data_IF_432833814735
#
_entry.id   IF_432833814735
#
_cell.length_a   1.000
_cell.length_b   1.000
_cell.length_c   1.000
_cell.angle_alpha   90.00
_cell.angle_beta   90.00
_cell.angle_gamma   90.00
#
_symmetry.space_group_name_H-M   'P 1'
#
loop_
_entity.id
_entity.type
_entity.pdbx_description
1 polymer ?
#
# COMPACT_ATOMS: atom_id res chain seq x y z
N UNK A 1 -4.20 23.89 19.22
CA UNK A 1 -4.00 22.99 18.31
C UNK A 1 -5.05 22.32 18.12
N UNK A 2 -6.26 22.40 17.22
CA UNK A 2 -7.10 22.17 16.88
C UNK A 2 -7.27 20.62 15.88
N UNK A 3 -7.56 19.54 16.76
CA UNK A 3 -7.89 18.30 16.54
C UNK A 3 -9.13 18.09 15.91
N UNK A 4 -9.27 17.80 14.57
CA UNK A 4 -11.15 17.88 13.99
C UNK A 4 -11.52 16.80 15.01
N UNK A 5 -12.62 17.34 15.36
CA UNK A 5 -13.77 16.30 16.41
C UNK A 5 -13.84 14.66 15.13
N UNK A 6 -13.53 14.29 14.28
CA UNK A 6 -13.76 13.42 13.77
C UNK A 6 -12.47 12.37 14.07
N UNK A 7 -11.23 12.45 14.59
CA UNK A 7 -10.19 12.04 15.04
C UNK A 7 -10.46 11.50 16.19
N UNK A 8 -11.35 11.74 17.15
CA UNK A 8 -12.11 11.54 18.34
C UNK A 8 -12.76 10.11 17.95
N UNK A 9 -13.90 9.90 17.02
CA UNK A 9 -14.12 9.16 16.49
C UNK A 9 -13.70 7.85 15.76
N UNK A 10 -12.47 8.14 14.93
CA UNK A 10 -11.95 7.27 14.06
C UNK A 10 -10.52 7.32 15.02
N UNK A 11 -10.46 5.45 15.38
CA UNK A 11 -9.08 5.12 16.41
C UNK A 11 -8.09 6.28 15.49
N UNK A 12 -6.91 6.04 16.87
CA UNK A 12 -5.59 7.11 16.72
C UNK A 12 -5.11 6.81 15.16
N UNK A 13 -4.89 7.96 14.19
CA UNK A 13 -5.19 8.36 13.13
C UNK A 13 -3.41 7.37 12.48
N UNK A 14 -2.55 7.18 13.60
CA UNK A 14 -1.68 6.14 13.66
C UNK A 14 -1.62 4.83 13.40
N UNK A 15 -3.00 4.24 14.15
CA UNK A 15 -3.38 2.98 14.14
C UNK A 15 -3.59 2.76 12.66
N UNK A 16 -4.54 3.64 12.16
CA UNK A 16 -5.13 3.40 10.33
C UNK A 16 -4.09 3.10 9.73
N UNK A 17 -3.31 4.10 9.53
CA UNK A 17 -1.61 4.33 9.16
C UNK A 17 -0.94 2.88 9.47
N UNK A 18 -0.76 2.73 10.05
CA UNK A 18 0.44 1.69 10.85
C UNK A 18 -0.37 0.23 10.34
N UNK A 19 -1.68 -0.03 10.31
CA UNK A 19 -2.09 -1.19 9.41
C UNK A 19 -2.62 -1.20 8.32
N UNK A 20 -2.80 -0.23 7.79
CA UNK A 20 -2.28 0.33 6.15
C UNK A 20 -0.74 -0.18 5.47
N UNK A 21 -0.12 0.64 6.31
CA UNK A 21 1.32 0.19 6.07
C UNK A 21 1.97 -1.45 6.05
N UNK A 22 1.31 -2.14 7.58
CA UNK A 22 2.28 -3.18 7.61
C UNK A 22 1.26 -3.91 6.34
N UNK A 23 -0.04 -3.98 5.71
CA UNK A 23 -0.56 -4.59 4.64
C UNK A 23 0.41 -4.32 2.98
N UNK A 24 0.69 -3.46 3.29
CA UNK A 24 1.43 -2.91 2.03
C UNK A 24 2.72 -3.28 2.06
N UNK A 25 3.38 -3.16 3.10
CA UNK A 25 4.96 -3.84 3.36
C UNK A 25 4.60 -5.23 3.10
N UNK A 26 3.77 -5.78 3.62
CA UNK A 26 3.71 -7.18 3.48
C UNK A 26 3.42 -7.72 2.04
N UNK A 27 2.64 -7.08 1.12
CA UNK A 27 2.70 -6.84 -0.10
C UNK A 27 4.04 -7.06 -1.03
N UNK A 28 4.79 -6.15 -0.84
CA UNK A 28 5.78 -5.60 -1.37
C UNK A 28 6.78 -6.58 -0.86
N UNK A 29 6.95 -7.30 0.20
CA UNK A 29 7.73 -8.38 0.82
C UNK A 29 7.11 -9.91 0.10
N UNK A 30 6.33 -9.89 -0.29
CA UNK A 30 5.81 -11.08 -1.09
C UNK A 30 6.42 -10.76 -2.45
N UNK A 31 6.47 -9.48 -3.00
CA UNK A 31 6.79 -9.68 -4.49
C UNK A 31 8.67 -9.33 -4.65
N UNK A 32 9.46 -9.47 -3.25
CA UNK A 32 10.57 -9.77 -3.34
C UNK A 32 11.36 -11.32 -3.16
N UNK A 33 10.27 -12.05 -4.23
CA UNK A 33 10.75 -13.74 -4.20
C UNK A 33 12.10 -13.66 -4.95
N UNK A 34 12.57 -12.70 -5.67
CA UNK A 34 13.45 -12.68 -6.95
C UNK A 34 14.51 -12.73 -6.11
N UNK A 35 15.57 -13.95 -6.43
CA UNK A 35 16.87 -13.48 -5.48
C UNK A 35 17.89 -12.56 -6.64
N UNK A 36 17.72 -13.19 -7.92
CA UNK A 36 18.66 -12.54 -8.74
C UNK A 36 17.94 -11.09 -9.34
N UNK A 37 17.02 -10.32 -9.22
CA UNK A 37 16.74 -9.28 -9.55
C UNK A 37 15.56 -8.48 -8.61
N UNK A 38 15.86 -8.51 -7.67
CA UNK A 38 14.58 -8.12 -6.50
C UNK A 38 14.15 -6.80 -6.55
N UNK A 39 14.88 -5.67 -6.55
CA UNK A 39 13.94 -4.51 -7.25
C UNK A 39 13.33 -4.18 -8.41
N UNK A 40 14.08 -5.01 -9.45
CA UNK A 40 13.59 -4.81 -11.00
C UNK A 40 12.04 -5.35 -11.44
N UNK A 41 12.29 -6.70 -10.59
CA UNK A 41 10.88 -7.11 -10.40
C UNK A 41 9.66 -6.91 -9.31
N UNK A 42 10.08 -6.11 -8.28
CA UNK A 42 9.17 -5.63 -7.58
C UNK A 42 8.51 -4.09 -8.11
N UNK A 43 9.26 -3.52 -8.83
CA UNK A 43 9.32 -2.27 -9.92
C UNK A 43 7.99 -2.90 -10.55
N UNK A 44 8.43 -3.86 -11.19
CA UNK A 44 7.46 -4.28 -12.47
C UNK A 44 6.44 -4.76 -12.05
N UNK A 45 5.82 -5.52 -10.72
CA UNK A 45 5.00 -5.67 -10.19
C UNK A 45 4.10 -4.68 -9.91
N UNK A 46 4.73 -3.86 -8.98
CA UNK A 46 3.99 -2.41 -8.76
C UNK A 46 3.13 -1.78 -10.04
N UNK A 47 4.13 -1.49 -11.07
CA UNK A 47 3.59 -1.28 -12.08
C UNK A 47 2.48 -1.81 -12.69
N UNK A 48 2.68 -3.02 -12.90
CA UNK A 48 1.58 -3.95 -13.30
C UNK A 48 0.20 -3.84 -12.52
N UNK A 49 0.31 -3.67 -11.25
CA UNK A 49 -1.00 -3.83 -10.47
C UNK A 49 -1.56 -2.01 -10.32
N UNK A 50 -0.42 -1.57 -10.64
CA UNK A 50 -1.26 -0.27 -10.92
C UNK A 50 -1.97 0.02 -12.21
N UNK A 51 -1.46 -0.49 -13.51
CA UNK A 51 -2.28 -0.84 -14.63
C UNK A 51 -3.32 -1.49 -14.78
N UNK A 52 -3.72 -2.44 -13.89
CA UNK A 52 -4.64 -3.37 -14.27
C UNK A 52 -5.54 -2.43 -13.16
N UNK A 53 -5.34 -1.73 -12.10
CA UNK A 53 -6.52 -1.10 -11.46
C UNK A 53 -6.81 0.28 -12.09
N UNK A 54 -6.11 0.83 -13.20
CA UNK A 54 -6.53 1.45 -13.97
C UNK A 54 -7.82 1.49 -15.31
N UNK A 55 -7.43 0.28 -15.32
CA UNK A 55 -7.84 -0.58 -16.33
C UNK A 55 -9.24 -0.92 -15.71
N UNK A 56 -9.46 -1.61 -14.43
CA UNK A 56 -10.45 -2.13 -13.82
C UNK A 56 -11.24 -0.45 -13.60
N UNK A 57 -10.79 0.69 -13.32
CA UNK A 57 -11.47 1.84 -12.80
C UNK A 57 -11.89 2.50 -14.44
N UNK A 58 -11.47 2.14 -15.59
CA UNK A 58 -12.29 2.70 -16.58
C UNK A 58 -13.72 1.84 -17.32
N UNK A 59 -13.74 1.01 -16.86
CA UNK A 59 -14.90 0.53 -17.65
C UNK A 59 -15.80 0.12 -15.86
#
# INVERSE_FOLDING_TARGET
LHVADDIRFCGPSWATWTFWMERYCGYLQFGLHSKRFPWANLNNRVLHTVYLEQLGAQY
#
